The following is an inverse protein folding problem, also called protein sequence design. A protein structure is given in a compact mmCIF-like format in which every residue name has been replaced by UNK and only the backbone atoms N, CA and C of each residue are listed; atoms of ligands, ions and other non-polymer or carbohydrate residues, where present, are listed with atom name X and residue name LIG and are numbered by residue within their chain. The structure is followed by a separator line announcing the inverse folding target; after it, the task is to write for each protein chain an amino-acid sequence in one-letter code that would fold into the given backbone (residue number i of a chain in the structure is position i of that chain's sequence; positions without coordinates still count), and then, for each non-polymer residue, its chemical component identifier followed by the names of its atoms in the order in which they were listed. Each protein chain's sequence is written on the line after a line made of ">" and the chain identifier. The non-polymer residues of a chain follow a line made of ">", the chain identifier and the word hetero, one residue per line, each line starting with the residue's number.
data_IF_794536703707
#
_entry.id   IF_794536703707
#
_cell.length_a   1.000
_cell.length_b   1.000
_cell.length_c   1.000
_cell.angle_alpha   90.00
_cell.angle_beta   90.00
_cell.angle_gamma   90.00
#
_symmetry.space_group_name_H-M   'P 1'
#
loop_
_entity.id
_entity.type
_entity.pdbx_description
1 polymer ?
#
# COMPACT_ATOMS: atom_id res chain seq x y z
N UNK A 1 36.55 4.60 47.24
CA UNK A 1 35.51 5.95 47.53
C UNK A 1 35.93 6.93 46.17
N UNK A 2 36.17 5.89 45.33
CA UNK A 2 36.41 6.19 43.75
C UNK A 2 35.17 6.64 42.92
N UNK A 3 34.20 6.22 42.95
CA UNK A 3 33.24 5.59 42.15
C UNK A 3 32.56 6.71 41.54
N UNK A 4 32.04 8.47 42.76
CA UNK A 4 31.59 9.22 42.41
C UNK A 4 31.43 9.90 41.02
N UNK A 5 32.74 10.31 40.36
CA UNK A 5 33.00 10.89 39.43
C UNK A 5 32.76 10.41 38.16
N UNK A 6 32.82 8.64 38.10
CA UNK A 6 32.21 7.83 37.13
C UNK A 6 30.89 7.97 36.70
N UNK A 7 30.04 8.09 38.25
CA UNK A 7 28.54 7.96 38.15
C UNK A 7 27.94 9.18 37.83
N UNK A 8 28.48 10.10 38.07
CA UNK A 8 27.90 11.75 37.58
C UNK A 8 28.16 12.23 35.81
N UNK A 9 29.15 11.20 35.15
CA UNK A 9 29.02 11.48 33.81
C UNK A 9 27.91 10.36 33.32
N UNK A 10 27.97 9.21 33.68
CA UNK A 10 27.00 8.16 33.44
C UNK A 10 25.27 8.65 33.34
N UNK A 11 24.76 9.29 34.48
CA UNK A 11 23.51 9.40 34.21
C UNK A 11 22.96 10.01 33.47
N UNK A 12 23.68 11.47 33.14
CA UNK A 12 23.47 11.98 31.78
C UNK A 12 23.37 11.14 30.54
N UNK A 13 24.60 10.47 30.46
CA UNK A 13 24.48 9.38 29.19
C UNK A 13 22.98 8.68 28.84
N UNK A 14 22.97 8.70 30.74
CA UNK A 14 21.79 7.34 29.83
C UNK A 14 20.21 8.15 29.95
N UNK A 15 20.22 9.04 30.34
CA UNK A 15 19.13 9.96 30.65
C UNK A 15 19.02 10.52 29.37
N UNK A 16 19.96 11.24 28.12
CA UNK A 16 19.87 11.43 26.93
C UNK A 16 19.48 10.13 26.15
N UNK A 17 19.84 9.31 26.51
CA UNK A 17 19.94 7.88 25.80
C UNK A 17 18.33 7.32 25.71
N UNK A 18 17.93 7.57 26.56
CA UNK A 18 16.52 7.22 27.25
C UNK A 18 15.29 7.95 26.38
N UNK A 19 15.54 9.50 26.54
CA UNK A 19 14.81 10.43 26.05
C UNK A 19 15.17 10.45 24.62
N UNK A 20 16.60 9.53 24.03
CA UNK A 20 16.52 10.05 22.28
C UNK A 20 15.43 8.43 22.08
N UNK A 21 15.30 7.24 23.09
CA UNK A 21 14.63 6.42 22.89
C UNK A 21 13.43 6.85 22.63
N UNK A 22 12.79 7.66 23.78
CA UNK A 22 11.49 8.49 23.85
C UNK A 22 11.18 9.42 23.05
N UNK A 23 12.03 9.85 22.04
CA UNK A 23 11.65 11.17 21.20
C UNK A 23 10.82 10.96 20.22
N UNK A 24 10.78 9.62 18.85
CA UNK A 24 9.80 9.25 18.51
C UNK A 24 8.33 8.73 18.93
N UNK A 25 8.14 9.41 20.05
CA UNK A 25 6.86 9.18 20.83
C UNK A 25 6.33 10.35 21.43
N UNK A 26 6.77 11.54 21.34
CA UNK A 26 6.53 13.05 21.33
C UNK A 26 6.46 13.73 19.85
N UNK A 27 7.02 13.21 18.96
CA UNK A 27 7.23 13.78 17.64
C UNK A 27 5.63 13.13 16.84
N UNK A 28 4.45 12.97 16.94
CA UNK A 28 3.35 13.13 17.17
C UNK A 28 3.42 14.56 16.03
N UNK A 29 4.49 15.09 15.16
CA UNK A 29 4.27 15.87 14.74
C UNK A 29 3.81 15.38 13.29
N UNK A 30 2.05 15.90 12.66
CA UNK A 30 1.55 16.03 11.72
C UNK A 30 1.79 15.07 10.56
N UNK A 31 1.36 13.79 10.84
CA UNK A 31 1.49 12.43 9.48
C UNK A 31 1.19 13.32 8.29
N UNK A 32 2.14 13.61 7.56
CA UNK A 32 1.15 13.95 6.12
C UNK A 32 0.88 12.60 5.82
N UNK A 33 0.26 13.10 4.86
CA UNK A 33 -1.58 12.23 4.53
C UNK A 33 -0.41 10.63 4.14
N UNK A 34 0.87 10.75 3.39
CA UNK A 34 1.53 9.55 3.27
C UNK A 34 1.97 8.44 4.07
N UNK A 35 1.13 8.38 5.60
CA UNK A 35 1.47 7.42 6.82
C UNK A 35 0.27 7.10 6.82
N UNK A 36 -0.51 7.57 6.82
CA UNK A 36 -1.82 6.91 6.62
C UNK A 36 -1.96 5.51 5.08
N UNK A 37 -1.52 6.06 3.77
CA UNK A 37 -1.48 4.79 3.32
C UNK A 37 -0.69 3.79 3.73
N UNK A 38 0.51 4.07 4.72
CA UNK A 38 1.72 2.79 5.12
C UNK A 38 0.61 2.22 5.94
N UNK A 39 0.36 2.92 6.70
CA UNK A 39 -1.01 1.71 7.25
C UNK A 39 -1.88 1.03 7.15
N UNK A 40 -2.88 1.61 6.26
CA UNK A 40 -3.74 0.67 4.76
C UNK A 40 -2.73 -0.77 4.69
N UNK A 41 -1.90 -0.73 3.88
CA UNK A 41 -1.28 -1.23 3.69
C UNK A 41 -0.57 -2.77 4.08
N UNK A 42 -0.32 -2.01 5.47
CA UNK A 42 0.34 -2.71 6.42
C UNK A 42 -1.15 -4.41 6.47
N UNK A 43 -2.17 -3.31 7.51
CA UNK A 43 -3.41 -4.39 7.59
C UNK A 43 -3.86 -5.28 6.94
N UNK A 44 -3.72 -5.19 5.39
CA UNK A 44 -3.80 -5.45 4.26
C UNK A 44 -3.23 -6.55 3.91
N UNK A 45 -2.06 -6.59 4.02
CA UNK A 45 -1.02 -7.39 3.80
C UNK A 45 -1.03 -8.84 4.82
N UNK A 46 -0.98 -8.16 6.40
CA UNK A 46 -1.41 -9.37 7.33
C UNK A 46 -3.13 -10.39 7.17
N UNK A 47 -3.97 -9.56 6.32
CA UNK A 47 -5.31 -9.94 6.39
C UNK A 47 -4.78 -11.22 5.23
N UNK A 48 -4.07 -10.64 3.63
CA UNK A 48 -3.77 -11.51 3.21
C UNK A 48 -2.68 -12.99 3.45
N UNK A 49 -2.22 -12.70 4.64
CA UNK A 49 -1.46 -14.07 5.18
C UNK A 49 -2.65 -15.42 5.41
N UNK A 50 -3.50 -14.18 6.69
CA UNK A 50 -4.46 -15.00 7.22
C UNK A 50 -5.47 -15.99 6.08
N UNK A 51 -5.78 -14.83 5.19
CA UNK A 51 -6.22 -15.63 4.52
C UNK A 51 -5.86 -16.77 3.02
N UNK A 52 -4.41 -16.99 3.27
CA UNK A 52 -3.94 -17.77 2.64
C UNK A 52 -3.46 -18.94 3.49
N UNK A 53 -3.50 -18.68 4.83
CA UNK A 53 -3.57 -19.55 6.07
C UNK A 53 -4.48 -20.48 6.14
N UNK A 54 -5.86 -19.81 5.61
CA UNK A 54 -7.18 -20.15 5.48
C UNK A 54 -7.17 -21.54 4.41
N UNK A 55 -6.68 -20.42 3.39
CA UNK A 55 -7.08 -21.64 2.23
C UNK A 55 -5.98 -22.75 2.17
N UNK A 56 -4.75 -22.96 2.17
CA UNK A 56 -3.98 -24.03 2.22
C UNK A 56 -4.49 -25.00 3.98
N UNK A 57 -5.23 -24.18 4.31
CA UNK A 57 -6.17 -25.79 5.85
C UNK A 57 -7.26 -26.35 5.36
N UNK A 58 -8.12 -25.32 4.58
CA UNK A 58 -9.02 -25.98 3.50
C UNK A 58 -8.88 -26.53 2.46
N UNK A 59 -7.69 -26.69 1.73
CA UNK A 59 -7.02 -28.03 1.25
C UNK A 59 -6.45 -28.87 1.52
N UNK A 60 -6.06 -28.84 3.22
CA UNK A 60 -5.53 -30.02 3.30
C UNK A 60 -7.09 -30.90 4.28
N UNK A 61 -7.83 -30.55 5.02
CA UNK A 61 -9.15 -30.90 4.94
C UNK A 61 -9.90 -31.83 3.74
N UNK A 62 -9.74 -30.71 2.73
CA UNK A 62 -10.17 -31.51 1.36
C UNK A 62 -9.45 -32.42 1.40
N UNK A 63 -7.86 -32.66 1.01
CA UNK A 63 -6.83 -33.98 0.97
C UNK A 63 -7.17 -35.25 2.09
N UNK A 64 -7.68 -34.63 3.25
CA UNK A 64 -8.10 -35.95 4.95
C UNK A 64 -9.12 -36.12 4.01
N UNK A 65 -10.52 -35.72 3.64
CA UNK A 65 -11.79 -35.72 3.47
C UNK A 65 -11.83 -36.87 2.20
N UNK A 66 -10.70 -36.57 1.26
CA UNK A 66 -11.06 -37.05 0.14
C UNK A 66 -10.10 -38.55 0.44
N UNK A 67 -9.23 -38.54 1.23
CA UNK A 67 -8.16 -39.97 1.59
C UNK A 67 -9.01 -41.01 2.32
N UNK A 68 -10.23 -40.33 3.46
CA UNK A 68 -11.15 -41.47 4.23
C UNK A 68 -11.89 -41.97 3.38
N UNK A 69 -12.63 -41.23 2.15
CA UNK A 69 -13.33 -41.71 1.69
C UNK A 69 -12.69 -42.83 0.17
N UNK A 70 -11.35 -42.30 0.28
CA UNK A 70 -10.45 -43.24 -0.96
C UNK A 70 -10.56 -44.60 -0.10
N UNK A 71 -10.18 -44.60 1.47
CA UNK A 71 -10.01 -46.09 2.30
C UNK A 71 -11.19 -46.41 2.81
N UNK A 72 -12.09 -46.34 2.46
CA UNK A 72 -13.98 -47.09 2.54
C UNK A 72 -13.77 -46.78 4.24
N UNK A 73 -13.34 -45.07 4.77
CA UNK A 73 -13.45 -45.01 6.03
C UNK A 73 -15.17 -44.29 6.17
N UNK A 74 -15.57 -43.84 5.51
CA UNK A 74 -16.43 -42.86 5.64
C UNK A 74 -17.77 -42.97 4.11
N UNK A 75 -18.94 -42.98 4.70
CA UNK A 75 -19.90 -43.34 3.28
C UNK A 75 -20.18 -42.09 2.62
N UNK A 76 -20.77 -42.54 1.05
CA UNK A 76 -20.47 -41.64 0.09
C UNK A 76 -21.55 -40.04 0.61
N UNK A 77 -22.81 -40.53 1.02
CA UNK A 77 -23.50 -39.54 1.17
C UNK A 77 -23.01 -38.21 2.01
N UNK A 78 -22.21 -39.03 3.20
CA UNK A 78 -21.50 -38.20 4.43
C UNK A 78 -20.29 -37.30 3.38
N UNK A 79 -19.75 -38.09 2.68
CA UNK A 79 -18.48 -37.62 1.98
C UNK A 79 -19.07 -36.14 0.86
N UNK A 80 -19.96 -36.57 0.16
CA UNK A 80 -20.92 -35.37 -0.94
C UNK A 80 -21.36 -34.37 0.24
N UNK A 81 -21.45 -34.77 1.06
CA UNK A 81 -22.23 -33.45 2.02
C UNK A 81 -21.07 -32.84 2.80
N UNK A 82 -19.68 -33.19 2.76
CA UNK A 82 -18.99 -32.72 3.84
C UNK A 82 -18.06 -31.97 2.50
N UNK A 83 -17.99 -32.89 1.52
CA UNK A 83 -17.16 -31.74 0.73
C UNK A 83 -17.44 -30.59 -0.49
N UNK A 84 -18.91 -30.45 0.10
CA UNK A 84 -19.85 -29.25 -0.70
C UNK A 84 -19.51 -28.63 -0.02
N UNK A 85 -19.34 -28.55 1.40
CA UNK A 85 -19.17 -27.92 2.48
C UNK A 85 -17.92 -26.83 2.55
N UNK A 86 -16.69 -27.76 2.73
CA UNK A 86 -15.55 -27.81 2.47
C UNK A 86 -14.99 -26.44 1.02
N UNK A 87 -15.50 -26.65 -0.32
CA UNK A 87 -15.40 -26.38 -1.32
C UNK A 87 -15.88 -24.66 -1.04
N UNK A 88 -17.49 -24.67 -0.60
CA UNK A 88 -18.15 -23.52 -0.97
C UNK A 88 -17.51 -22.85 -0.09
N UNK A 89 -16.75 -22.81 1.49
CA UNK A 89 -15.62 -22.39 1.83
C UNK A 89 -14.64 -21.97 1.55
N UNK A 90 -13.95 -22.55 0.52
CA UNK A 90 -12.89 -22.20 -0.30
C UNK A 90 -13.45 -21.40 -0.86
N UNK A 91 -14.48 -21.67 -1.77
CA UNK A 91 -14.80 -20.27 -2.45
C UNK A 91 -15.19 -19.02 -1.99
N UNK A 92 -15.22 -18.83 -0.96
CA UNK A 92 -15.47 -17.64 -0.09
C UNK A 92 -14.33 -16.89 0.37
N UNK A 93 -12.97 -17.51 1.02
CA UNK A 93 -11.40 -17.58 0.89
C UNK A 93 -11.03 -16.88 -0.15
N UNK A 94 -11.06 -17.67 -1.26
CA UNK A 94 -10.71 -17.31 -2.57
C UNK A 94 -11.14 -15.59 -3.57
N UNK A 95 -12.95 -15.10 -3.21
CA UNK A 95 -13.42 -14.46 -3.69
C UNK A 95 -12.71 -13.03 -2.69
N UNK A 96 -12.27 -13.45 -0.95
CA UNK A 96 -11.72 -12.34 -0.19
C UNK A 96 -9.80 -12.25 -0.70
N UNK A 97 -9.54 -13.12 -1.53
CA UNK A 97 -8.33 -12.68 -1.91
C UNK A 97 -7.95 -11.79 -3.10
N UNK A 98 -9.00 -12.41 -4.02
CA UNK A 98 -9.32 -11.67 -5.66
C UNK A 98 -9.65 -10.05 -5.33
N UNK A 99 -10.32 -10.20 -3.98
CA UNK A 99 -10.89 -8.44 -3.54
C UNK A 99 -9.36 -7.59 -3.23
N UNK A 100 -8.37 -8.34 -2.16
CA UNK A 100 -7.45 -7.64 -1.68
C UNK A 100 -6.50 -7.59 -2.70
N UNK A 101 -5.69 -8.71 -3.79
CA UNK A 101 -5.51 -8.57 -5.22
C UNK A 101 -5.63 -7.30 -6.02
N UNK A 102 -7.25 -7.43 -6.41
CA UNK A 102 -7.40 -6.39 -7.30
C UNK A 102 -7.35 -4.53 -6.74
N UNK A 103 -7.66 -4.63 -5.37
CA UNK A 103 -7.10 -3.30 -4.79
C UNK A 103 -6.05 -2.97 -5.10
N UNK A 104 -4.64 -4.17 -4.33
CA UNK A 104 -3.44 -3.77 -4.35
C UNK A 104 -3.07 -3.10 -5.38
N UNK A 105 -3.55 -4.11 -6.73
CA UNK A 105 -3.27 -3.67 -8.52
C UNK A 105 -3.64 -2.39 -8.93
N UNK A 106 -5.03 -1.69 -8.14
CA UNK A 106 -5.74 -0.19 -8.44
C UNK A 106 -4.75 0.54 -8.01
N UNK A 107 -4.43 0.03 -6.50
CA UNK A 107 -3.74 1.37 -6.03
C UNK A 107 -2.36 1.19 -6.49
N UNK A 108 -1.67 0.47 -6.69
CA UNK A 108 -0.12 0.07 -7.64
C UNK A 108 -0.20 1.33 -9.24
N UNK A 109 -1.64 0.71 -9.90
CA UNK A 109 -1.63 1.52 -11.15
C UNK A 109 -1.74 3.10 -10.72
N UNK A 110 -2.98 3.49 -9.93
CA UNK A 110 -3.07 4.92 -10.00
C UNK A 110 -2.03 5.58 -9.38
N UNK A 111 -0.85 4.85 -8.24
CA UNK A 111 0.75 5.70 -8.33
C UNK A 111 1.10 5.78 -9.27
N UNK A 112 1.20 4.53 -10.20
CA UNK A 112 1.73 4.71 -11.78
C UNK A 112 1.52 5.69 -12.59
N UNK A 113 0.20 5.77 -12.48
CA UNK A 113 -0.24 6.97 -13.59
C UNK A 113 0.22 8.46 -12.62
N UNK A 114 -0.31 8.53 -11.47
CA UNK A 114 0.07 9.56 -10.54
C UNK A 114 1.84 10.33 -10.94
N UNK A 115 2.72 9.39 -11.09
CA UNK A 115 3.98 9.11 -11.13
C UNK A 115 4.38 10.11 -12.59
N UNK A 116 3.43 8.93 -13.84
CA UNK A 116 3.91 10.01 -14.86
C UNK A 116 3.21 10.94 -15.51
N UNK A 117 2.09 11.67 -14.42
CA UNK A 117 1.26 12.86 -14.63
C UNK A 117 2.82 14.15 -13.94
N UNK A 118 2.84 13.51 -12.98
CA UNK A 118 4.00 14.73 -12.37
C UNK A 118 5.26 15.01 -13.51
N UNK A 119 5.73 13.65 -13.90
CA UNK A 119 7.04 14.01 -14.71
C UNK A 119 6.22 14.68 -16.20
N UNK A 120 5.24 14.67 -16.37
CA UNK A 120 4.54 15.95 -17.24
C UNK A 120 4.40 17.24 -17.19
N UNK A 121 3.98 17.50 -16.29
CA UNK A 121 3.62 18.96 -15.79
C UNK A 121 4.55 19.42 -15.62
N UNK A 122 6.06 18.98 -15.27
CA UNK A 122 7.10 19.68 -15.03
C UNK A 122 7.58 20.28 -16.10
N UNK A 123 7.54 19.53 -17.05
CA UNK A 123 8.54 20.25 -18.55
C UNK A 123 7.28 20.80 -19.55
N UNK A 124 5.98 20.97 -18.54
CA UNK A 124 5.32 21.70 -19.78
C UNK A 124 5.47 23.10 -20.09
N UNK A 125 4.89 23.96 -21.19
CA UNK A 125 5.47 25.85 -21.34
C UNK A 125 3.88 26.50 -20.66
N UNK A 126 4.68 27.55 -20.36
CA UNK A 126 3.71 28.44 -19.76
C UNK A 126 4.18 29.14 -20.79
N UNK A 127 2.64 29.84 -20.81
CA UNK A 127 2.18 31.28 -21.65
C UNK A 127 3.62 32.66 -21.02
N UNK A 128 4.12 33.40 -22.26
CA UNK A 128 4.84 34.44 -22.01
C UNK A 128 4.53 35.55 -21.24
N UNK A 129 2.83 35.62 -21.81
CA UNK A 129 2.05 37.16 -21.63
C UNK A 129 1.22 37.10 -20.46
N UNK A 130 0.80 36.23 -19.77
CA UNK A 130 -0.12 35.82 -18.41
C UNK A 130 0.46 34.94 -17.19
N UNK A 131 1.58 33.77 -18.08
CA UNK A 131 2.09 32.76 -17.06
C UNK A 131 1.45 31.47 -17.10
N UNK A 132 -0.15 31.49 -17.82
CA UNK A 132 -0.98 30.10 -17.86
C UNK A 132 -0.68 29.37 -18.13
N UNK A 133 -0.77 27.85 -17.72
CA UNK A 133 -0.33 26.68 -18.11
C UNK A 133 -0.84 26.53 -19.79
N UNK A 134 -0.12 26.24 -20.21
CA UNK A 134 -0.38 25.69 -21.94
C UNK A 134 0.00 24.45 -22.53
N UNK A 135 -0.94 23.67 -22.90
CA UNK A 135 -0.86 22.20 -23.73
C UNK A 135 -0.21 22.38 -24.74
N UNK A 136 0.51 20.79 -24.61
CA UNK A 136 1.70 20.37 -26.26
C UNK A 136 0.71 20.36 -27.34
N UNK A 137 0.72 21.57 -28.43
CA UNK A 137 -0.16 22.07 -29.67
C UNK A 137 -1.08 22.53 -29.79
N UNK A 138 -0.84 23.60 -28.85
CA UNK A 138 -2.20 24.73 -28.05
C UNK A 138 -1.57 26.13 -29.69
N UNK A 139 -3.05 26.61 -30.20
CA UNK A 139 -2.02 27.33 -30.98
C UNK A 139 -2.30 28.83 -30.39
N UNK A 140 -3.37 29.12 -29.56
CA UNK A 140 -3.61 30.13 -28.45
C UNK A 140 -3.65 29.82 -27.00
N UNK A 141 -2.83 30.70 -25.98
CA UNK A 141 -3.84 30.56 -24.95
C UNK A 141 -4.98 30.91 -24.48
N UNK A 142 -6.00 29.78 -23.60
CA UNK A 142 -7.10 29.41 -23.43
C UNK A 142 -7.47 30.35 -22.34
N UNK A 143 -6.35 31.01 -21.53
CA UNK A 143 -6.69 31.98 -20.32
C UNK A 143 -6.60 33.40 -20.82
N UNK A 144 -5.61 34.04 -21.71
CA UNK A 144 -5.25 35.53 -22.09
C UNK A 144 -5.78 35.48 -23.77
N UNK A 145 -6.18 34.19 -24.43
CA UNK A 145 -6.34 34.43 -25.85
C UNK A 145 -4.97 34.65 -26.77
N UNK A 146 -3.75 35.07 -26.29
CA UNK A 146 -2.41 35.24 -26.83
C UNK A 146 -1.92 34.24 -27.57
N UNK A 147 -1.28 34.63 -28.75
CA UNK A 147 -1.47 33.55 -30.18
C UNK A 147 0.29 32.86 -29.69
N UNK A 148 0.20 31.80 -29.84
CA UNK A 148 1.32 30.78 -29.38
C UNK A 148 2.14 30.18 -30.70
N UNK A 149 3.00 31.30 -30.75
CA UNK A 149 3.71 31.10 -31.84
C UNK A 149 5.13 30.14 -31.67
N UNK A 150 6.14 29.32 -32.11
CA UNK A 150 7.47 28.92 -32.08
C UNK A 150 7.72 29.80 -31.21
N UNK A 151 8.39 30.09 -29.87
CA UNK A 151 9.12 30.92 -29.14
C UNK A 151 8.79 31.97 -28.05
N UNK A 152 7.13 31.64 -28.11
CA UNK A 152 6.39 32.29 -26.64
C UNK A 152 6.36 31.18 -25.61
N UNK A 153 6.60 30.37 -25.67
CA UNK A 153 6.29 29.30 -24.33
C UNK A 153 7.87 29.73 -23.18
N UNK A 154 7.72 29.88 -22.31
CA UNK A 154 8.98 29.52 -21.48
C UNK A 154 8.57 27.98 -20.79
N UNK A 155 10.07 27.35 -20.57
CA UNK A 155 9.71 25.81 -19.94
C UNK A 155 9.64 26.55 -18.53
N UNK A 156 9.01 25.75 -17.47
CA UNK A 156 8.54 25.62 -16.14
C UNK A 156 10.21 25.51 -15.88
N UNK A 157 10.86 26.33 -14.34
CA UNK A 157 12.03 26.47 -14.04
C UNK A 157 11.99 25.34 -13.06
#
# INVERSE_FOLDING_TARGET
>A
MTDFPAILLAIPVLVASVIFVLSPIWDRGTVPATANQKSANTSDYVRYVDLLSRRNALYRDLLELDFDYSVDKIAPDDYAAQRQRLVAEGVNVLRQLDALNLRQRTDSIEKAVQSYQDTQHQTDPTCAQCGAYIEPGDRFCGECGAQLVEGTAHAAR
#
